data_IF_519595515061
#
_entry.id   IF_519595515061
#
_cell.length_a   1.000
_cell.length_b   1.000
_cell.length_c   1.000
_cell.angle_alpha   90.00
_cell.angle_beta   90.00
_cell.angle_gamma   90.00
#
_symmetry.space_group_name_H-M   'P 1'
#
loop_
_entity.id
_entity.type
_entity.pdbx_description
1 polymer ?
#
# COMPACT_ATOMS: atom_id res chain seq x y z
N UNK A 1 1.83 -11.42 32.46
CA UNK A 1 3.71 -11.94 31.82
C UNK A 1 2.90 -11.36 30.42
N UNK A 2 4.39 -10.67 29.77
CA UNK A 2 4.62 -10.52 28.61
C UNK A 2 4.66 -11.50 27.61
N UNK A 3 3.84 -11.86 26.31
CA UNK A 3 3.82 -12.99 25.62
C UNK A 3 4.94 -11.97 24.57
N UNK A 4 6.18 -12.84 24.33
CA UNK A 4 6.83 -12.59 23.21
C UNK A 4 6.83 -13.88 21.78
N UNK A 5 6.63 -12.78 21.19
CA UNK A 5 6.48 -13.95 19.23
C UNK A 5 7.54 -13.43 18.67
N UNK A 6 8.51 -14.72 18.28
CA UNK A 6 9.73 -14.55 17.36
C UNK A 6 9.17 -14.65 16.00
N UNK A 7 9.50 -13.81 15.28
CA UNK A 7 9.26 -13.89 13.91
C UNK A 7 10.31 -14.11 13.11
N UNK A 8 10.40 -15.15 12.38
CA UNK A 8 11.83 -15.83 11.67
C UNK A 8 11.37 -15.27 10.01
N UNK A 9 12.72 -14.63 10.00
CA UNK A 9 12.57 -14.51 8.40
C UNK A 9 12.85 -15.13 7.43
N UNK A 10 13.13 -15.15 6.29
CA UNK A 10 13.33 -16.10 4.94
C UNK A 10 14.52 -16.08 5.15
N UNK A 11 15.71 -15.45 5.78
CA UNK A 11 17.03 -15.33 5.97
C UNK A 11 17.52 -15.74 7.35
N UNK A 12 16.61 -16.44 7.84
CA UNK A 12 16.67 -16.90 9.40
C UNK A 12 16.99 -15.79 10.54
N UNK A 13 17.20 -14.75 10.05
CA UNK A 13 16.86 -13.72 10.93
C UNK A 13 16.27 -13.80 12.17
N UNK A 14 15.98 -13.93 13.19
CA UNK A 14 14.89 -13.88 14.38
C UNK A 14 14.69 -12.29 15.40
N UNK A 15 13.44 -12.22 15.23
CA UNK A 15 12.97 -11.06 16.04
C UNK A 15 12.02 -11.32 16.76
N UNK A 16 12.12 -11.02 17.94
CA UNK A 16 11.29 -11.04 19.12
C UNK A 16 10.28 -9.58 19.06
N UNK A 17 9.16 -9.64 19.44
CA UNK A 17 7.94 -8.58 18.99
C UNK A 17 7.09 -9.10 20.36
N UNK A 18 6.42 -8.18 20.96
CA UNK A 18 5.53 -8.23 21.89
C UNK A 18 4.27 -8.57 21.36
N UNK A 19 3.63 -10.14 21.83
CA UNK A 19 2.16 -9.95 21.06
C UNK A 19 1.42 -9.01 21.11
N UNK A 20 0.95 -8.07 21.64
CA UNK A 20 0.40 -6.69 21.72
C UNK A 20 0.44 -6.24 20.60
N UNK A 21 1.30 -5.85 20.51
CA UNK A 21 1.76 -5.04 18.45
C UNK A 21 1.28 -5.47 17.79
N UNK A 22 2.24 -7.11 17.66
CA UNK A 22 0.78 -7.63 16.78
C UNK A 22 -0.59 -7.82 16.58
N UNK A 23 -0.74 -8.36 17.92
CA UNK A 23 -2.72 -8.48 17.96
C UNK A 23 -3.29 -7.16 17.81
N UNK A 24 -3.06 -6.59 18.11
CA UNK A 24 -3.61 -5.18 18.32
C UNK A 24 -3.99 -4.45 16.62
N UNK A 25 -2.96 -4.88 15.83
CA UNK A 25 -2.62 -4.20 14.64
C UNK A 25 -3.02 -4.86 13.38
N UNK A 26 -3.02 -6.20 13.09
CA UNK A 26 -2.39 -7.26 12.44
C UNK A 26 -3.97 -8.15 12.69
N UNK A 27 -4.68 -8.10 12.05
CA UNK A 27 -5.62 -9.24 11.74
C UNK A 27 -5.41 -10.52 11.48
N UNK A 28 -3.98 -10.93 10.45
CA UNK A 28 -3.54 -11.65 10.61
C UNK A 28 -2.95 -12.83 11.78
N UNK A 29 -1.85 -11.85 12.33
CA UNK A 29 -2.06 -12.35 13.47
C UNK A 29 -2.43 -13.17 14.73
N UNK A 30 -3.37 -11.96 14.81
CA UNK A 30 -4.69 -12.76 15.54
C UNK A 30 -5.60 -13.85 14.54
N UNK A 31 -5.61 -13.98 13.51
CA UNK A 31 -6.47 -15.58 13.40
C UNK A 31 -5.66 -16.27 13.31
N UNK A 32 -3.85 -15.94 13.07
CA UNK A 32 -3.10 -17.40 13.18
C UNK A 32 -2.90 -17.41 14.46
N UNK A 33 -3.14 -16.58 15.61
CA UNK A 33 -2.84 -17.06 17.26
C UNK A 33 -3.70 -17.34 17.84
N UNK A 34 -5.72 -17.15 17.24
CA UNK A 34 -6.47 -17.55 17.75
C UNK A 34 -6.65 -18.89 17.74
N UNK A 35 -6.78 -19.17 16.11
CA UNK A 35 -7.12 -20.40 15.69
C UNK A 35 -5.73 -21.76 16.18
N UNK A 36 -4.74 -21.12 16.53
CA UNK A 36 -3.59 -22.36 16.65
C UNK A 36 -4.19 -22.61 18.16
N UNK A 37 -3.78 -24.15 18.48
CA UNK A 37 -3.75 -24.94 19.97
C UNK A 37 -2.06 -24.48 20.37
N UNK A 38 -2.05 -23.14 20.40
CA UNK A 38 -0.85 -22.65 21.13
C UNK A 38 -0.76 -22.58 22.80
N UNK A 39 -0.35 -23.96 22.62
CA UNK A 39 0.16 -24.17 24.33
C UNK A 39 0.74 -22.95 25.18
N UNK A 40 -0.22 -22.65 26.13
CA UNK A 40 0.30 -21.49 26.91
C UNK A 40 1.39 -21.61 27.79
N UNK A 41 1.98 -23.10 27.88
CA UNK A 41 3.21 -23.88 28.64
C UNK A 41 4.77 -23.58 28.03
N UNK A 42 4.37 -22.67 26.68
CA UNK A 42 6.03 -22.07 26.13
C UNK A 42 5.84 -20.81 25.81
N UNK A 43 6.70 -19.74 26.45
CA UNK A 43 6.98 -18.73 26.52
C UNK A 43 7.28 -17.73 25.71
N UNK A 44 7.14 -18.63 24.36
CA UNK A 44 7.48 -17.49 23.36
C UNK A 44 7.19 -18.59 22.18
N UNK A 45 6.34 -17.86 21.30
CA UNK A 45 5.48 -18.88 20.15
C UNK A 45 6.68 -18.06 18.68
N UNK A 46 6.53 -19.06 17.94
CA UNK A 46 7.56 -18.77 16.77
C UNK A 46 6.69 -18.70 15.27
N UNK A 47 6.97 -17.91 14.55
CA UNK A 47 6.28 -17.70 13.34
C UNK A 47 7.17 -17.39 11.98
N UNK A 48 7.08 -18.34 11.05
CA UNK A 48 7.83 -18.10 10.34
C UNK A 48 7.47 -17.29 8.89
N UNK A 49 8.54 -16.69 8.26
CA UNK A 49 7.35 -14.80 7.43
C UNK A 49 8.82 -15.00 6.65
N UNK A 50 8.24 -14.71 4.86
CA UNK A 50 8.97 -14.76 4.12
C UNK A 50 9.86 -13.49 3.63
N UNK A 51 9.79 -12.38 4.63
CA UNK A 51 10.11 -10.98 4.47
C UNK A 51 11.78 -11.23 4.45
N UNK A 52 12.71 -10.45 4.41
CA UNK A 52 13.71 -10.29 4.42
C UNK A 52 13.90 -9.67 5.92
N UNK A 53 15.36 -10.11 6.44
CA UNK A 53 15.52 -9.39 7.82
C UNK A 53 15.21 -7.77 7.59
N UNK A 54 15.66 -7.12 6.64
CA UNK A 54 15.15 -5.92 6.53
C UNK A 54 13.86 -5.16 6.75
N UNK A 55 12.90 -5.88 6.05
CA UNK A 55 11.37 -5.88 5.58
C UNK A 55 10.88 -5.91 7.46
N UNK A 56 11.28 -7.18 7.85
CA UNK A 56 10.86 -7.24 8.97
C UNK A 56 11.40 -6.38 9.98
N UNK A 57 12.18 -6.22 10.32
CA UNK A 57 12.52 -4.94 11.24
C UNK A 57 12.27 -3.75 11.14
N UNK A 58 12.16 -3.02 9.88
CA UNK A 58 11.32 -1.77 9.32
C UNK A 58 9.91 -1.91 9.92
N UNK A 59 9.58 -3.14 9.75
CA UNK A 59 7.71 -3.02 10.29
C UNK A 59 8.16 -3.66 11.58
N UNK A 60 8.52 -3.83 12.07
CA UNK A 60 8.30 -4.07 13.66
C UNK A 60 9.13 -2.78 14.37
N UNK A 61 9.54 -2.19 13.72
CA UNK A 61 10.18 -0.53 13.78
C UNK A 61 8.62 0.14 13.79
N UNK A 62 8.26 0.53 13.06
CA UNK A 62 6.77 0.94 12.78
C UNK A 62 5.70 0.49 14.02
N UNK A 63 5.87 -0.85 14.61
CA UNK A 63 4.68 -1.44 15.29
C UNK A 63 4.86 -1.15 16.75
N UNK A 64 6.44 -0.78 17.10
CA UNK A 64 7.12 -0.55 18.04
C UNK A 64 6.98 0.98 18.72
N UNK A 65 7.22 1.95 17.23
CA UNK A 65 7.63 3.21 17.91
C UNK A 65 6.34 4.07 16.82
N UNK A 66 5.69 3.81 15.99
CA UNK A 66 4.81 4.50 14.93
C UNK A 66 5.49 5.41 14.24
N UNK A 67 6.94 5.16 14.47
CA UNK A 67 7.91 6.41 13.33
C UNK A 67 8.22 5.41 12.01
N UNK A 68 7.95 6.71 10.56
CA UNK A 68 7.73 6.57 9.29
C UNK A 68 9.31 6.86 8.95
N UNK A 69 9.71 6.36 7.99
CA UNK A 69 11.22 7.05 7.26
C UNK A 69 10.47 7.73 6.08
N UNK A 70 11.44 8.74 6.31
CA UNK A 70 10.94 10.47 5.22
C UNK A 70 11.44 9.76 3.73
N UNK A 71 11.15 8.58 3.29
CA UNK A 71 11.31 8.06 2.35
C UNK A 71 10.26 7.09 1.41
N UNK A 72 9.91 7.39 0.31
CA UNK A 72 8.61 6.45 -0.16
C UNK A 72 8.69 5.57 -0.76
N UNK A 73 10.34 4.63 -1.12
CA UNK A 73 10.51 3.60 -1.70
C UNK A 73 10.34 2.64 0.04
N UNK A 74 10.74 2.98 1.04
CA UNK A 74 10.47 2.28 2.49
C UNK A 74 9.24 2.42 2.89
N UNK A 75 8.26 3.83 2.51
CA UNK A 75 6.83 3.91 2.72
C UNK A 75 6.22 2.95 1.88
N UNK A 76 6.41 2.40 0.72
CA UNK A 76 6.34 1.54 -0.42
C UNK A 76 6.22 -0.07 0.35
N UNK A 77 7.41 -0.17 0.95
CA UNK A 77 8.30 -1.30 1.06
C UNK A 77 6.77 -2.04 2.51
N UNK A 78 6.74 -0.73 3.20
CA UNK A 78 5.88 -0.91 4.55
C UNK A 78 4.51 -1.24 4.21
N UNK A 79 4.12 -0.65 3.21
CA UNK A 79 2.36 -1.03 2.63
C UNK A 79 2.07 -2.11 2.43
N UNK A 80 3.43 -2.91 1.19
CA UNK A 80 3.47 -4.31 0.92
C UNK A 80 2.81 -4.55 2.27
N UNK A 81 3.37 -4.80 3.19
CA UNK A 81 3.48 -5.52 4.46
C UNK A 81 2.76 -5.16 5.18
N UNK A 82 1.69 -3.91 5.49
CA UNK A 82 0.53 -3.76 6.20
C UNK A 82 -0.13 -4.60 5.32
N UNK A 83 -0.37 -4.68 3.84
CA UNK A 83 -1.61 -5.21 3.32
C UNK A 83 -1.49 -6.63 3.84
N UNK A 84 -0.21 -6.75 3.43
CA UNK A 84 -0.11 -8.67 3.79
C UNK A 84 -0.75 -9.01 5.31
N UNK A 85 -0.20 -8.46 6.26
CA UNK A 85 -0.43 -8.55 7.50
C UNK A 85 -1.90 -7.98 7.90
N UNK A 86 -2.52 -7.60 7.23
CA UNK A 86 -3.98 -6.74 6.98
C UNK A 86 -3.90 -5.84 8.46
N UNK A 87 -2.36 -4.91 8.29
CA UNK A 87 -2.68 -4.30 9.66
C UNK A 87 -3.10 -2.82 8.85
N UNK A 88 -4.37 -2.86 8.96
CA UNK A 88 -5.44 -1.61 8.76
C UNK A 88 -4.93 -0.06 9.59
N UNK A 89 -4.41 -0.29 10.84
CA UNK A 89 -3.72 0.95 11.44
C UNK A 89 -2.63 1.28 11.14
N UNK A 90 -1.55 0.66 10.46
CA UNK A 90 -0.22 0.66 9.96
C UNK A 90 -0.34 1.69 8.82
N UNK A 91 -1.78 0.58 7.58
CA UNK A 91 -1.88 1.35 6.80
C UNK A 91 -2.54 2.91 6.65
N UNK A 92 -3.44 3.08 7.83
CA UNK A 92 -3.99 4.48 7.68
C UNK A 92 -2.83 5.28 8.07
N UNK A 93 -1.75 4.89 9.13
CA UNK A 93 -0.44 5.75 9.66
C UNK A 93 0.24 5.92 8.66
N UNK A 94 0.58 5.72 7.59
CA UNK A 94 1.31 6.09 6.38
C UNK A 94 0.57 6.84 5.56
N UNK A 95 -0.72 6.40 5.64
CA UNK A 95 -1.70 7.52 4.38
C UNK A 95 -2.12 8.99 5.24
N UNK A 96 -1.88 9.05 6.40
CA UNK A 96 -1.98 10.35 7.10
C UNK A 96 -0.59 10.75 6.94
N UNK A 97 0.78 9.99 7.08
CA UNK A 97 1.88 10.81 6.76
C UNK A 97 2.10 11.26 5.11
N UNK A 98 1.81 10.36 4.35
CA UNK A 98 1.47 10.66 2.90
C UNK A 98 0.86 11.85 2.58
N UNK A 99 -0.84 11.86 3.53
CA UNK A 99 -1.00 13.39 3.11
C UNK A 99 -0.63 14.63 3.31
N UNK A 100 -0.02 14.54 4.98
CA UNK A 100 0.82 15.51 5.30
C UNK A 100 1.90 16.02 4.66
N UNK A 101 3.01 15.29 4.09
CA UNK A 101 3.86 15.74 3.45
C UNK A 101 3.88 15.24 2.19
N UNK A 102 2.39 15.39 1.23
CA UNK A 102 2.20 15.30 -0.40
C UNK A 102 3.15 16.12 -0.95
N UNK A 103 3.63 17.40 -0.84
CA UNK A 103 4.12 18.33 -1.67
C UNK A 103 6.10 17.43 -1.68
N UNK A 104 5.97 16.77 -0.74
CA UNK A 104 7.97 15.89 -0.45
C UNK A 104 8.21 15.21 -1.64
N UNK A 105 6.41 14.94 -2.42
CA UNK A 105 6.52 13.13 -3.24
C UNK A 105 5.85 13.62 -4.36
N UNK A 106 6.80 12.82 -5.45
CA UNK A 106 5.94 12.74 -6.71
C UNK A 106 4.75 12.35 -6.72
N UNK A 107 3.49 13.35 -7.39
CA UNK A 107 2.22 12.87 -6.89
C UNK A 107 1.92 12.01 -7.87
N UNK A 108 2.30 11.58 -9.47
CA UNK A 108 1.89 10.38 -9.86
C UNK A 108 2.23 9.31 -8.98
N UNK A 109 3.58 8.95 -8.71
CA UNK A 109 3.49 7.81 -7.78
C UNK A 109 2.58 7.98 -6.58
N UNK A 110 2.44 8.80 -5.92
CA UNK A 110 1.40 8.88 -4.63
C UNK A 110 -0.34 8.73 -5.45
N UNK A 111 -0.40 8.85 -6.69
CA UNK A 111 -1.49 8.37 -7.12
C UNK A 111 -1.47 6.91 -7.17
N UNK A 112 -0.31 6.17 -7.88
CA UNK A 112 -0.39 4.71 -8.60
C UNK A 112 -0.42 4.28 -6.93
N UNK A 113 0.54 4.88 -6.02
CA UNK A 113 0.14 4.15 -4.52
C UNK A 113 -0.99 4.16 -3.86
N UNK A 114 -1.86 4.85 -4.25
CA UNK A 114 -3.10 5.45 -3.48
C UNK A 114 -4.20 4.45 -3.73
N UNK A 115 -4.06 4.36 -5.30
CA UNK A 115 -5.09 3.29 -6.36
C UNK A 115 -4.55 1.75 -5.64
N UNK A 116 -2.71 1.24 -5.66
CA UNK A 116 -2.50 0.46 -5.49
C UNK A 116 -3.38 -0.45 -3.46
N UNK A 117 -3.02 0.30 -2.89
CA UNK A 117 -3.16 0.23 -1.38
C UNK A 117 -4.89 0.34 -0.87
N UNK A 118 -5.19 0.76 -1.67
CA UNK A 118 -6.43 1.45 -1.55
C UNK A 118 -6.74 2.29 -0.22
N UNK A 119 -5.83 3.93 -0.73
CA UNK A 119 -5.75 5.07 0.59
C UNK A 119 -6.43 5.85 0.19
N UNK A 120 -8.05 5.75 0.13
CA UNK A 120 -8.72 6.72 -0.54
C UNK A 120 -8.88 8.17 0.01
N UNK A 121 -8.09 8.18 1.00
CA UNK A 121 -8.29 9.78 1.86
C UNK A 121 -7.03 10.81 0.61
N UNK A 122 -5.84 9.85 0.45
CA UNK A 122 -4.76 9.87 -0.35
C UNK A 122 -5.37 10.58 -1.99
N UNK A 123 -6.17 9.23 -2.00
CA UNK A 123 -6.80 9.41 -3.54
C UNK A 123 -7.59 10.60 -3.86
N UNK A 124 -8.70 10.93 -2.63
CA UNK A 124 -9.80 11.71 -3.15
C UNK A 124 -8.77 12.97 -3.26
N UNK A 125 -7.94 13.34 -2.63
CA UNK A 125 -6.79 14.49 -2.21
C UNK A 125 -6.34 14.78 -3.48
N UNK A 126 -5.46 13.84 -3.73
CA UNK A 126 -4.84 14.11 -5.30
C UNK A 126 -5.78 14.60 -6.42
N UNK A 127 -6.72 13.59 -6.60
CA UNK A 127 -8.07 13.88 -7.26
C UNK A 127 -8.59 15.27 -7.33
N UNK A 128 -8.70 15.57 -6.29
CA UNK A 128 -8.96 17.77 -5.95
C UNK A 128 -7.92 18.50 -6.44
N UNK A 129 -6.77 18.26 -6.66
CA UNK A 129 -5.45 18.95 -6.74
C UNK A 129 -4.64 18.46 -7.95
N UNK A 130 -4.83 17.25 -8.96
CA UNK A 130 -4.63 17.39 -10.35
C UNK A 130 -5.90 18.70 -11.06
N UNK A 131 -4.97 19.40 -11.44
CA UNK A 131 -5.72 20.36 -12.22
C UNK A 131 -5.21 19.58 -13.78
N UNK A 132 -6.72 20.21 -14.74
CA UNK A 132 -6.52 19.94 -15.79
C UNK A 132 -5.74 19.38 -17.05
N UNK A 133 -4.49 20.04 -16.72
CA UNK A 133 -3.52 19.87 -17.65
C UNK A 133 -2.60 18.81 -17.66
N UNK A 134 -2.21 18.55 -15.81
CA UNK A 134 -1.78 17.45 -15.59
C UNK A 134 -2.24 15.89 -15.59
N UNK A 135 -3.49 16.00 -15.87
CA UNK A 135 -4.47 14.80 -16.63
C UNK A 135 -3.80 14.25 -17.76
N UNK A 136 -3.34 14.93 -18.60
CA UNK A 136 -2.61 14.66 -20.31
C UNK A 136 -1.26 13.83 -20.32
N UNK A 137 -1.06 14.25 -18.95
CA UNK A 137 0.66 14.03 -18.78
C UNK A 137 0.48 12.24 -18.12
N UNK A 138 -0.72 12.00 -16.83
CA UNK A 138 -1.43 11.40 -16.21
C UNK A 138 -1.29 10.34 -16.97
N UNK A 139 -2.69 10.21 -18.17
CA UNK A 139 -2.58 9.61 -19.22
C UNK A 139 -1.76 8.63 -20.42
N UNK A 140 -0.70 9.57 -20.20
CA UNK A 140 0.62 9.08 -20.70
C UNK A 140 1.74 8.40 -20.46
N UNK A 141 2.08 8.65 -19.08
CA UNK A 141 2.99 7.73 -18.24
C UNK A 141 1.49 7.07 -17.44
N UNK A 142 0.84 6.57 -17.42
CA UNK A 142 0.11 5.60 -16.64
C UNK A 142 0.03 4.61 -17.18
N UNK A 143 -0.07 4.85 -18.92
CA UNK A 143 -0.44 3.46 -19.82
C UNK A 143 0.88 1.89 -19.11
N UNK A 144 1.35 2.67 -18.50
CA UNK A 144 2.76 1.26 -18.38
C UNK A 144 2.71 0.76 -17.39
N UNK A 145 1.85 1.23 -16.41
CA UNK A 145 1.63 0.68 -14.62
C UNK A 145 0.30 0.23 -14.15
N UNK A 146 -0.70 1.53 -14.75
CA UNK A 146 -1.81 1.00 -13.97
C UNK A 146 -2.65 0.29 -15.23
N UNK A 147 -3.91 -0.92 -14.26
CA UNK A 147 -4.58 -1.74 -15.38
C UNK A 147 -5.83 -0.70 -15.88
N UNK A 148 -6.10 -0.99 -16.94
CA UNK A 148 -7.56 0.02 -17.51
C UNK A 148 -8.68 0.68 -16.70
N UNK A 149 -8.70 0.04 -15.53
CA UNK A 149 -9.71 0.42 -14.82
C UNK A 149 -9.39 1.75 -13.87
N UNK A 150 -8.62 1.94 -13.82
CA UNK A 150 -7.86 2.95 -12.69
C UNK A 150 -7.77 4.64 -13.52
N UNK A 151 -7.53 4.38 -15.05
CA UNK A 151 -7.43 5.04 -16.20
C UNK A 151 -8.57 5.32 -16.78
N UNK A 152 -9.66 4.81 -16.70
CA UNK A 152 -10.87 4.98 -16.54
C UNK A 152 -11.95 5.74 -15.22
N UNK A 153 -11.49 6.05 -14.08
CA UNK A 153 -12.11 6.34 -13.04
C UNK A 153 -11.57 7.78 -13.36
N UNK A 154 -10.12 7.89 -13.42
CA UNK A 154 -9.53 9.21 -13.72
C UNK A 154 -10.16 9.70 -14.57
N UNK A 155 -10.58 9.73 -15.93
CA UNK A 155 -10.90 10.00 -16.95
C UNK A 155 -12.02 10.38 -16.93
N UNK A 156 -13.23 9.60 -16.48
CA UNK A 156 -14.57 9.58 -16.41
C UNK A 156 -15.09 10.91 -15.28
N UNK A 157 -14.09 10.64 -13.78
CA UNK A 157 -14.13 12.49 -13.08
C UNK A 157 -13.55 13.61 -13.33
N UNK A 158 -12.93 13.51 -14.34
CA UNK A 158 -12.22 15.13 -15.07
C UNK A 158 -13.64 15.43 -15.68
N UNK A 159 -14.21 14.70 -16.73
CA UNK A 159 -14.64 15.62 -17.37
C UNK A 159 -16.28 15.13 -17.36
N UNK A 160 -17.09 15.33 -16.11
CA UNK A 160 -18.34 15.11 -15.88
C UNK A 160 -18.94 16.04 -16.50
N UNK A 161 -18.68 17.26 -17.25
CA UNK A 161 -19.33 18.23 -18.31
C UNK A 161 -19.37 17.56 -20.16
N UNK A 162 -18.37 16.40 -20.56
CA UNK A 162 -18.67 16.37 -21.56
C UNK A 162 -19.50 14.83 -21.88
N UNK A 163 -20.28 15.03 -22.78
CA UNK A 163 -20.76 13.38 -23.39
C UNK A 163 -20.26 13.13 -24.26
N UNK A 164 -19.36 11.99 -24.15
CA UNK A 164 -18.61 10.88 -24.20
C UNK A 164 -19.80 10.06 -25.23
N UNK A 165 -19.33 10.16 -26.66
CA UNK A 165 -19.90 8.48 -27.60
C UNK A 165 -18.98 7.45 -27.03
N UNK A 166 -19.36 6.28 -26.73
CA UNK A 166 -19.08 5.18 -25.96
C UNK A 166 -17.72 4.98 -25.44
N UNK A 167 -17.21 5.66 -24.32
CA UNK A 167 -15.58 5.11 -23.81
C UNK A 167 -15.01 4.17 -23.68
N UNK A 168 -15.61 3.22 -24.23
CA UNK A 168 -15.11 1.78 -24.59
C UNK A 168 -14.38 1.54 -26.08
N UNK A 169 -14.41 2.95 -27.00
CA UNK A 169 -14.25 2.80 -28.04
C UNK A 169 -12.80 3.72 -28.26
N UNK A 170 -13.16 4.96 -27.20
CA UNK A 170 -12.43 5.70 -27.40
C UNK A 170 -11.12 5.40 -26.82
N UNK A 171 -10.80 3.95 -25.65
CA UNK A 171 -10.12 3.86 -24.75
C UNK A 171 -9.12 2.49 -25.79
N UNK A 172 -10.05 1.33 -26.78
CA UNK A 172 -9.69 0.58 -27.85
C UNK A 172 -8.78 1.25 -28.93
N UNK A 173 -9.09 2.31 -29.55
CA UNK A 173 -8.11 2.79 -30.11
C UNK A 173 -7.02 3.47 -30.02
N UNK A 174 -6.89 3.94 -28.62
CA UNK A 174 -5.84 4.57 -28.26
C UNK A 174 -4.92 3.28 -27.94
N UNK A 175 -5.66 2.63 -27.46
CA UNK A 175 -4.77 0.88 -27.34
C UNK A 175 -3.90 0.73 -28.68
N UNK A 176 -4.96 0.30 -29.46
CA UNK A 176 -4.34 0.33 -30.57
C UNK A 176 -3.82 0.74 -31.30
N UNK A 177 -3.26 2.51 -30.98
CA UNK A 177 -2.97 3.30 -32.10
C UNK A 177 -1.56 3.05 -31.52
N UNK A 178 -1.18 2.98 -29.86
CA UNK A 178 0.01 2.53 -29.36
C UNK A 178 0.92 1.30 -29.23
N UNK A 179 -0.28 0.10 -29.87
CA UNK A 179 0.22 -0.98 -30.39
C UNK A 179 0.67 -0.94 -31.54
N UNK A 180 0.63 0.01 -32.74
CA UNK A 180 1.37 -0.09 -33.65
C UNK A 180 2.24 1.16 -34.16
N UNK A 181 2.94 1.82 -32.88
CA UNK A 181 4.14 2.28 -32.72
C UNK A 181 5.09 1.28 -32.09
N UNK A 182 5.24 0.27 -31.71
CA UNK A 182 6.05 -1.23 -31.91
C UNK A 182 5.54 -2.10 -32.79
#
# INVERSE_FOLDING_TARGET
>A
MKREIELVSCFKGKFKVADYHLLSRSELFRDLLDSGDYNDSESTTTIETTESNKQLSDYIHLLETTNLPDNLLLLTDLLVLTDKYKDATSTKLIENYLLINYDKFDKLELYSLSCRFQLDSLRSHQLNIIDKDDLAELSTHTATFLGSADLYHLIKHSHKDRKFEDPQETIQQNFDNYRSMY
#
